data_IF_769904561578
#
_entry.id   IF_769904561578
#
_cell.length_a   1.000
_cell.length_b   1.000
_cell.length_c   1.000
_cell.angle_alpha   90.00
_cell.angle_beta   90.00
_cell.angle_gamma   90.00
#
_symmetry.space_group_name_H-M   'P 1'
#
loop_
_entity.id
_entity.type
_entity.pdbx_description
1 polymer ?
#
# COMPACT_ATOMS: atom_id res chain seq x y z
N UNK A 1 -23.50 4.10 -0.30
CA UNK A 1 -23.14 4.99 0.82
C UNK A 1 -22.24 4.25 1.98
N UNK A 2 -21.35 5.30 2.48
CA UNK A 2 -20.67 4.72 3.33
C UNK A 2 -21.01 3.60 4.47
N UNK A 3 -20.03 2.63 4.96
CA UNK A 3 -20.70 1.87 6.35
C UNK A 3 -19.20 1.11 6.96
N UNK A 4 -19.62 1.28 7.51
CA UNK A 4 -18.29 0.85 8.72
C UNK A 4 -18.95 -0.33 9.76
N UNK A 5 -18.09 -1.65 9.79
CA UNK A 5 -18.74 -2.58 10.52
C UNK A 5 -16.92 -2.86 11.52
N UNK A 6 -17.64 -3.45 12.79
CA UNK A 6 -16.32 -4.27 13.56
C UNK A 6 -16.30 -5.74 12.98
N UNK A 7 -15.03 -6.30 13.08
CA UNK A 7 -14.85 -7.22 12.82
C UNK A 7 -14.01 -8.04 13.56
N UNK A 8 -13.77 -9.41 13.50
CA UNK A 8 -12.22 -10.31 14.20
C UNK A 8 -11.35 -10.38 13.74
N UNK A 9 -9.95 -9.54 13.90
CA UNK A 9 -9.04 -9.70 12.91
C UNK A 9 -8.37 -10.97 12.79
N UNK A 10 -8.74 -12.27 13.42
CA UNK A 10 -8.35 -13.23 13.00
C UNK A 10 -9.27 -13.74 12.11
N UNK A 11 -10.39 -14.14 12.31
CA UNK A 11 -11.60 -14.81 10.83
C UNK A 11 -11.77 -13.68 10.42
N UNK A 12 -11.76 -12.63 10.43
CA UNK A 12 -12.74 -11.45 9.53
C UNK A 12 -13.90 -11.53 9.65
N UNK A 13 -14.67 -11.87 10.86
CA UNK A 13 -15.92 -12.23 10.61
C UNK A 13 -16.53 -11.12 11.08
N UNK A 14 -17.76 -10.35 10.43
CA UNK A 14 -18.12 -9.20 10.67
C UNK A 14 -19.03 -9.30 11.71
N UNK A 15 -19.13 -8.05 12.47
CA UNK A 15 -20.01 -7.90 13.98
C UNK A 15 -21.51 -6.98 13.88
N UNK A 16 -20.40 -5.82 13.79
CA UNK A 16 -21.69 -5.03 14.35
C UNK A 16 -21.31 -3.36 13.64
N UNK A 17 -22.48 -2.97 13.68
CA UNK A 17 -21.82 -1.26 12.32
C UNK A 17 -21.41 -0.77 14.02
N UNK A 18 -20.73 0.23 13.77
CA UNK A 18 -20.62 1.25 14.22
C UNK A 18 -20.25 2.40 13.10
N UNK A 19 -20.32 3.46 14.13
CA UNK A 19 -20.86 4.86 13.66
C UNK A 19 -19.40 5.72 14.12
N UNK A 20 -18.72 6.05 13.18
CA UNK A 20 -17.35 6.90 13.38
C UNK A 20 -17.38 8.17 12.67
N UNK A 21 -17.88 9.31 13.47
CA UNK A 21 -18.25 10.52 12.83
C UNK A 21 -16.85 11.38 12.59
N UNK A 22 -17.03 12.51 10.93
CA UNK A 22 -15.92 12.62 10.44
C UNK A 22 -14.83 11.87 10.20
N UNK A 23 -15.00 10.64 10.12
CA UNK A 23 -14.30 9.58 9.44
C UNK A 23 -13.56 10.40 8.13
N UNK A 24 -11.86 9.55 7.75
CA UNK A 24 -11.11 9.87 6.75
C UNK A 24 -10.15 8.69 6.05
N UNK A 25 -10.43 8.18 5.31
CA UNK A 25 -9.75 7.06 4.32
C UNK A 25 -8.62 7.58 3.19
N UNK A 26 -7.66 6.83 3.19
CA UNK A 26 -6.50 6.90 2.40
C UNK A 26 -6.25 5.27 1.85
N UNK A 27 -6.20 5.33 0.87
CA UNK A 27 -5.71 3.72 0.16
C UNK A 27 -4.46 4.13 -0.77
N UNK A 28 -3.10 3.61 -0.72
CA UNK A 28 -2.32 3.53 -1.74
C UNK A 28 -1.81 2.05 -1.85
N UNK A 29 -1.27 2.20 -2.79
CA UNK A 29 -0.87 0.83 -3.59
C UNK A 29 -0.19 -0.34 -2.16
N UNK A 30 0.53 -0.17 -1.76
CA UNK A 30 0.69 -1.00 -0.56
C UNK A 30 -0.21 -1.03 0.71
N UNK A 31 -0.64 0.32 0.82
CA UNK A 31 -1.33 0.54 2.03
C UNK A 31 -2.77 1.02 2.57
N UNK A 32 -3.37 0.98 3.57
CA UNK A 32 -4.91 1.64 3.73
C UNK A 32 -4.97 2.23 5.43
N UNK A 33 -5.11 3.53 5.10
CA UNK A 33 -5.36 4.35 6.34
C UNK A 33 -7.09 4.68 6.77
N UNK A 34 -7.46 4.43 8.20
CA UNK A 34 -8.79 5.33 8.44
C UNK A 34 -8.25 6.10 9.65
N UNK A 35 -8.38 7.62 9.86
CA UNK A 35 -8.51 8.36 10.63
C UNK A 35 -9.63 9.34 11.14
N UNK A 36 -9.73 9.59 12.57
CA UNK A 36 -10.89 10.77 12.36
C UNK A 36 -10.50 12.27 12.87
N UNK A 37 -8.75 12.09 12.87
CA UNK A 37 -8.28 13.47 13.20
C UNK A 37 -7.56 13.63 11.92
N UNK A 38 -7.45 14.54 11.19
CA UNK A 38 -6.34 15.32 10.63
C UNK A 38 -6.38 16.17 11.47
N UNK A 39 -5.29 16.51 12.36
CA UNK A 39 -4.54 17.53 12.63
C UNK A 39 -3.88 17.98 11.89
N UNK A 40 -4.30 19.21 11.46
CA UNK A 40 -3.71 19.91 10.03
C UNK A 40 -2.75 21.06 10.84
N UNK A 41 -1.68 20.22 10.88
CA UNK A 41 -0.56 20.62 11.83
C UNK A 41 0.72 19.32 12.57
N UNK A 42 -0.13 18.31 12.38
CA UNK A 42 0.55 16.99 12.47
C UNK A 42 2.14 16.51 11.60
N UNK A 43 3.18 16.72 11.78
CA UNK A 43 4.13 16.51 10.81
C UNK A 43 4.46 15.16 10.56
N UNK A 44 4.75 14.75 9.28
CA UNK A 44 4.94 13.45 9.02
C UNK A 44 5.46 12.54 10.24
N UNK A 45 4.57 11.59 10.64
CA UNK A 45 5.12 10.34 11.59
C UNK A 45 4.02 10.63 12.68
N UNK A 46 2.90 11.55 12.83
CA UNK A 46 2.22 11.34 14.03
C UNK A 46 1.21 9.84 13.54
N UNK A 47 1.05 9.36 14.38
CA UNK A 47 0.25 8.26 14.29
C UNK A 47 -0.96 8.81 13.90
N UNK A 48 -2.13 8.04 12.81
CA UNK A 48 -3.43 8.47 12.65
C UNK A 48 -4.52 8.02 13.66
N UNK A 49 -5.50 9.13 14.38
CA UNK A 49 -6.30 7.97 15.45
C UNK A 49 -7.69 7.97 15.31
N UNK A 50 -8.05 7.32 15.82
CA UNK A 50 -9.98 7.16 15.63
C UNK A 50 -10.13 7.16 17.08
N UNK A 51 -11.06 8.41 17.07
CA UNK A 51 -12.27 8.74 18.31
C UNK A 51 -13.37 8.21 18.30
N UNK A 52 -14.13 7.75 18.75
CA UNK A 52 -15.22 7.19 18.59
C UNK A 52 -15.86 7.12 20.24
N UNK A 53 -16.93 7.99 20.44
CA UNK A 53 -18.10 8.27 21.52
C UNK A 53 -18.56 7.03 21.74
N UNK A 54 -19.12 7.02 22.81
CA UNK A 54 -19.35 5.23 23.36
C UNK A 54 -21.04 5.44 22.90
N UNK A 55 -21.11 6.62 22.74
CA UNK A 55 -22.67 5.94 22.19
C UNK A 55 -23.23 5.70 20.93
N UNK A 56 -22.32 5.54 20.43
CA UNK A 56 -21.91 4.85 18.73
C UNK A 56 -21.62 3.21 18.99
N UNK A 57 -20.86 3.07 19.94
CA UNK A 57 -20.43 1.64 20.48
C UNK A 57 -21.47 0.90 20.73
N UNK A 58 -21.47 -0.49 20.36
CA UNK A 58 -23.16 -0.94 20.40
C UNK A 58 -22.42 -1.98 21.77
N UNK A 59 -23.21 -2.15 22.30
CA UNK A 59 -23.61 -2.99 24.06
C UNK A 59 -24.11 -1.67 25.24
N UNK A 60 -25.06 -2.52 25.77
CA UNK A 60 -25.93 -2.05 27.07
C UNK A 60 -24.78 -1.88 28.35
N UNK A 61 -24.35 -2.81 28.43
CA UNK A 61 -22.93 -2.65 29.44
C UNK A 61 -21.68 -2.49 29.12
N UNK A 62 -20.90 -1.79 30.41
CA UNK A 62 -19.02 -1.44 30.04
C UNK A 62 -18.24 -3.13 29.32
N UNK A 63 -19.00 -3.87 29.51
CA UNK A 63 -18.23 -5.08 29.43
C UNK A 63 -18.39 -5.75 28.21
N UNK A 64 -19.73 -5.28 27.87
CA UNK A 64 -20.09 -5.44 26.00
C UNK A 64 -19.46 -4.42 25.43
N UNK A 65 -19.14 -3.24 25.75
CA UNK A 65 -18.52 -2.34 24.77
C UNK A 65 -17.07 -2.24 24.71
N UNK A 66 -16.68 -2.85 26.07
CA UNK A 66 -15.24 -3.33 25.99
C UNK A 66 -14.91 -4.00 25.24
N UNK A 67 -15.76 -5.26 25.15
CA UNK A 67 -15.75 -6.36 24.03
C UNK A 67 -15.46 -6.29 22.83
N UNK A 68 -16.66 -4.88 22.39
CA UNK A 68 -16.63 -4.64 21.01
C UNK A 68 -15.14 -4.01 20.61
N UNK A 69 -14.86 -3.46 20.78
CA UNK A 69 -13.47 -2.88 20.80
C UNK A 69 -12.24 -2.74 21.05
N UNK A 70 -12.21 -4.70 21.66
CA UNK A 70 -10.89 -4.96 22.06
C UNK A 70 -9.59 -5.10 21.22
N UNK A 71 -8.67 -4.27 21.67
CA UNK A 71 -7.55 -3.99 21.27
C UNK A 71 -6.84 -5.13 20.47
N UNK A 72 -5.94 -5.55 19.00
CA UNK A 72 -5.45 -6.26 18.62
C UNK A 72 -6.42 -7.73 18.17
N UNK A 73 -7.63 -7.88 18.62
CA UNK A 73 -8.59 -8.81 18.93
C UNK A 73 -9.62 -8.57 18.08
N UNK A 74 -10.32 -7.20 17.67
CA UNK A 74 -11.08 -6.40 16.97
C UNK A 74 -10.75 -5.70 16.09
N UNK A 75 -11.21 -5.68 14.71
CA UNK A 75 -10.49 -4.83 13.93
C UNK A 75 -12.14 -3.50 13.29
N UNK A 76 -11.67 -2.85 12.25
CA UNK A 76 -12.89 -2.45 11.93
C UNK A 76 -12.62 -2.33 10.33
N UNK A 77 -13.58 -2.69 9.49
CA UNK A 77 -13.82 -2.88 8.51
C UNK A 77 -15.04 -1.18 7.67
N UNK A 78 -14.42 -0.19 6.50
CA UNK A 78 -14.91 0.41 6.18
C UNK A 78 -15.46 -0.06 4.87
N UNK A 79 -16.61 0.30 4.31
CA UNK A 79 -16.92 -0.30 2.74
C UNK A 79 -17.85 0.84 2.03
N UNK A 80 -17.94 0.52 0.76
CA UNK A 80 -19.11 1.14 0.13
C UNK A 80 -20.32 0.12 0.05
N UNK A 81 -21.31 0.76 0.11
CA UNK A 81 -22.81 -0.37 0.14
C UNK A 81 -23.93 0.50 -1.25
N UNK A 82 -23.95 -0.43 -1.95
CA UNK A 82 -24.57 -0.24 -2.91
C UNK A 82 -25.51 -1.40 -3.24
N UNK A 83 -26.84 -1.21 -3.59
CA UNK A 83 -27.77 -2.21 -3.93
C UNK A 83 -27.83 -3.22 -3.19
N UNK A 84 -27.81 -3.48 -2.04
CA UNK A 84 -27.29 -4.55 -0.78
C UNK A 84 -26.04 -5.08 -0.88
N UNK A 85 -24.89 -4.92 -1.93
CA UNK A 85 -23.69 -4.90 -1.68
C UNK A 85 -22.73 -4.54 -1.22
N UNK A 86 -22.28 -4.98 -0.46
CA UNK A 86 -21.12 -4.16 0.56
C UNK A 86 -19.90 -4.39 -0.01
N UNK A 87 -19.09 -3.90 -0.45
CA UNK A 87 -17.61 -3.21 -0.92
C UNK A 87 -16.83 -2.80 0.33
N UNK A 88 -16.12 -3.84 0.43
CA UNK A 88 -14.72 -3.83 1.63
C UNK A 88 -13.97 -2.50 0.85
N UNK A 89 -13.31 -1.48 1.75
CA UNK A 89 -12.03 -1.05 0.95
C UNK A 89 -11.13 -0.56 2.15
N UNK A 90 -11.25 -0.54 3.45
CA UNK A 90 -10.23 -0.67 4.62
C UNK A 90 -10.32 -2.23 5.58
N UNK A 91 -9.70 -2.52 6.25
CA UNK A 91 -9.66 -3.12 7.00
C UNK A 91 -8.38 -2.88 7.62
N UNK A 92 -8.57 -2.94 9.11
CA UNK A 92 -7.22 -2.66 10.25
C UNK A 92 -7.90 -3.70 11.29
N UNK A 93 -6.90 -3.29 12.28
CA UNK A 93 -6.86 -4.31 13.60
C UNK A 93 -6.63 -2.82 14.60
N UNK A 94 -7.74 -2.97 15.56
CA UNK A 94 -7.97 -1.85 16.76
C UNK A 94 -6.48 -2.29 17.61
N UNK A 95 -5.43 -0.70 17.50
CA UNK A 95 -4.20 -1.04 17.94
C UNK A 95 -4.08 -0.27 19.07
N UNK A 96 -3.80 0.18 19.70
CA UNK A 96 -3.50 0.91 21.01
C UNK A 96 -4.38 1.50 21.74
N UNK A 97 -5.68 1.62 22.27
CA UNK A 97 -6.69 2.40 22.71
C UNK A 97 -6.84 2.74 24.29
N UNK A 98 -7.29 3.96 24.33
CA UNK A 98 -7.50 4.99 25.49
C UNK A 98 -8.52 5.45 25.83
N UNK A 99 -9.00 4.48 26.76
CA UNK A 99 -10.65 5.24 27.55
C UNK A 99 -10.16 6.45 28.15
N UNK A 100 -12.10 7.37 27.34
CA UNK A 100 -12.10 8.07 28.94
C UNK A 100 -13.88 7.94 29.21
N UNK A 101 -14.66 8.86 29.87
CA UNK A 101 -15.94 8.78 30.11
C UNK A 101 -16.51 9.21 29.24
N UNK A 102 -16.07 9.81 27.63
CA UNK A 102 -17.11 9.80 26.69
C UNK A 102 -16.88 9.53 25.58
N UNK A 103 -15.42 9.08 25.49
CA UNK A 103 -15.12 8.60 24.07
C UNK A 103 -13.98 7.68 24.26
N UNK A 104 -13.61 6.65 23.69
CA UNK A 104 -12.54 5.75 23.06
C UNK A 104 -11.95 6.30 22.16
N UNK A 105 -10.36 6.40 22.23
CA UNK A 105 -9.60 6.49 20.79
C UNK A 105 -7.93 5.30 20.37
N UNK A 106 -7.92 5.16 19.61
CA UNK A 106 -7.10 4.18 19.13
C UNK A 106 -6.55 4.35 17.89
N UNK A 107 -5.29 3.88 17.18
CA UNK A 107 -4.98 3.49 15.84
C UNK A 107 -5.68 2.43 15.53
N UNK A 108 -5.88 2.62 14.16
CA UNK A 108 -5.86 0.92 12.99
C UNK A 108 -5.12 0.72 12.40
N UNK A 109 -4.52 -0.55 12.80
CA UNK A 109 -3.19 -1.06 12.07
C UNK A 109 -3.34 -1.89 11.02
N UNK A 110 -3.01 -0.95 10.25
CA UNK A 110 -3.42 -1.66 8.23
C UNK A 110 -3.03 -3.28 8.12
N UNK A 111 -3.00 -3.91 7.66
CA UNK A 111 -2.05 -5.38 6.99
C UNK A 111 -1.00 -5.16 7.23
N UNK A 112 -0.50 -3.75 6.95
CA UNK A 112 1.10 -3.91 6.50
C UNK A 112 2.07 -3.27 8.53
N UNK A 113 1.00 -3.06 8.56
CA UNK A 113 1.10 -2.79 10.50
C UNK A 113 1.12 -4.03 11.00
N UNK A 114 0.37 -4.94 10.89
CA UNK A 114 0.18 -6.36 11.62
C UNK A 114 0.90 -7.17 11.07
N UNK A 115 1.35 -7.23 9.73
CA UNK A 115 2.96 -7.89 9.37
C UNK A 115 4.26 -7.39 9.85
N UNK A 116 4.56 -6.03 10.05
CA UNK A 116 5.52 -5.25 10.98
C UNK A 116 5.90 -5.96 12.03
N UNK A 117 5.36 -6.66 12.86
CA UNK A 117 5.33 -7.34 14.13
C UNK A 117 5.29 -8.42 13.93
N UNK A 118 5.57 -9.58 12.84
CA UNK A 118 5.73 -10.70 11.79
C UNK A 118 6.55 -11.05 11.36
N UNK A 119 7.35 -12.24 11.83
CA UNK A 119 8.90 -12.25 11.63
C UNK A 119 8.92 -13.64 10.42
N UNK A 120 9.74 -13.63 9.51
CA UNK A 120 10.03 -14.46 8.85
C UNK A 120 10.78 -15.91 8.77
N UNK A 121 10.41 -16.20 9.60
CA UNK A 121 11.46 -17.88 10.09
C UNK A 121 10.46 -18.84 10.39
N UNK A 122 10.75 -20.14 10.02
CA UNK A 122 10.00 -21.14 9.81
C UNK A 122 9.99 -21.90 11.35
N UNK A 123 8.94 -22.17 11.36
CA UNK A 123 8.45 -22.77 12.57
C UNK A 123 9.47 -23.96 13.64
N UNK A 124 9.82 -23.71 14.81
CA UNK A 124 10.50 -24.78 15.03
C UNK A 124 11.81 -24.69 14.84
N UNK A 125 12.70 -23.32 14.30
CA UNK A 125 13.59 -23.63 13.94
C UNK A 125 14.55 -22.32 14.32
N UNK A 126 14.88 -22.40 15.74
CA UNK A 126 14.61 -20.95 16.63
C UNK A 126 16.09 -21.34 17.10
N UNK A 127 16.75 -22.45 16.53
CA UNK A 127 18.43 -22.38 17.19
C UNK A 127 19.73 -22.14 16.73
N UNK A 128 20.64 -21.89 17.56
CA UNK A 128 21.62 -21.67 16.78
C UNK A 128 22.26 -22.66 16.03
N UNK A 129 22.40 -22.63 14.52
CA UNK A 129 22.89 -23.41 13.45
C UNK A 129 21.38 -23.80 12.57
N UNK A 130 20.44 -22.88 13.03
CA UNK A 130 19.12 -24.14 12.05
C UNK A 130 19.28 -23.31 11.00
N UNK A 131 18.42 -24.40 9.81
CA UNK A 131 19.18 -24.12 8.38
C UNK A 131 18.38 -22.65 8.19
N UNK A 132 18.76 -22.22 7.00
CA UNK A 132 17.68 -20.88 6.34
C UNK A 132 16.30 -21.30 6.03
N UNK A 133 15.46 -20.58 5.51
CA UNK A 133 14.49 -20.89 4.41
C UNK A 133 14.99 -20.21 3.07
N UNK A 134 15.24 -20.68 2.48
CA UNK A 134 15.31 -20.94 1.15
C UNK A 134 14.44 -21.32 -0.03
N UNK A 135 14.00 -19.91 -1.15
CA UNK A 135 13.22 -19.91 -1.84
C UNK A 135 13.66 -19.67 -3.34
N UNK A 136 13.98 -20.78 -4.28
CA UNK A 136 14.49 -20.57 -5.24
C UNK A 136 13.37 -20.99 -6.60
N UNK A 137 14.34 -20.41 -7.93
CA UNK A 137 13.16 -21.22 -9.08
C UNK A 137 11.85 -20.33 -9.08
N UNK A 138 11.47 -19.43 -7.95
CA UNK A 138 9.77 -18.96 -7.66
C UNK A 138 10.26 -17.61 -8.51
N UNK A 139 8.84 -16.77 -8.88
CA UNK A 139 8.47 -15.38 -9.27
C UNK A 139 8.74 -14.47 -7.98
N UNK A 140 9.26 -13.34 -8.40
CA UNK A 140 9.36 -12.59 -6.92
C UNK A 140 7.87 -12.41 -6.25
N UNK A 141 6.65 -12.70 -7.29
CA UNK A 141 5.23 -12.52 -6.44
C UNK A 141 5.55 -13.77 -5.65
N UNK A 142 5.38 -15.25 -5.99
CA UNK A 142 5.14 -16.49 -5.26
C UNK A 142 6.40 -16.12 -4.36
N UNK A 143 7.56 -15.84 -4.44
CA UNK A 143 8.34 -14.97 -3.73
C UNK A 143 7.54 -14.65 -2.00
N UNK A 144 7.03 -13.55 -1.95
CA UNK A 144 6.58 -13.03 -1.30
C UNK A 144 5.30 -13.40 -0.67
N UNK A 145 4.49 -14.28 -1.18
CA UNK A 145 3.06 -14.88 -0.77
C UNK A 145 3.67 -16.07 0.05
N UNK A 146 4.88 -17.19 -0.40
CA UNK A 146 5.85 -17.69 0.41
C UNK A 146 6.31 -16.70 1.93
N UNK A 147 6.58 -16.12 1.99
CA UNK A 147 7.33 -14.99 2.76
C UNK A 147 5.92 -14.86 3.99
N UNK A 148 5.11 -14.04 3.38
CA UNK A 148 3.77 -13.65 3.91
C UNK A 148 3.01 -15.16 4.88
N UNK A 149 2.91 -16.10 4.01
CA UNK A 149 2.65 -17.32 4.50
C UNK A 149 3.21 -17.95 5.76
N UNK A 150 4.58 -18.29 5.83
CA UNK A 150 5.66 -18.23 6.64
C UNK A 150 5.46 -17.38 7.84
N UNK A 151 5.26 -16.40 7.78
CA UNK A 151 4.98 -15.22 8.57
C UNK A 151 3.97 -15.54 9.23
N UNK A 152 2.79 -15.77 8.50
CA UNK A 152 1.09 -16.13 9.38
C UNK A 152 1.18 -17.42 9.78
N UNK A 153 0.42 -18.13 8.94
CA UNK A 153 -0.12 -19.20 8.65
C UNK A 153 0.99 -20.61 9.20
N UNK A 154 1.54 -20.35 8.21
CA UNK A 154 3.14 -21.38 8.94
C UNK A 154 3.35 -20.98 10.46
N UNK A 155 2.64 -20.59 11.64
CA UNK A 155 2.57 -20.51 12.84
C UNK A 155 1.78 -20.50 13.64
N UNK A 156 1.73 -21.78 14.89
CA UNK A 156 0.92 -21.25 15.59
C UNK A 156 -0.01 -20.25 15.98
N UNK A 157 -1.15 -20.00 15.95
CA UNK A 157 -1.85 -19.07 16.32
C UNK A 157 -1.16 -17.39 15.37
N UNK A 158 -0.73 -17.89 14.13
CA UNK A 158 -0.48 -16.92 12.91
C UNK A 158 -1.91 -16.34 12.46
N UNK A 159 -2.36 -17.11 12.26
CA UNK A 159 -3.24 -16.53 10.95
C UNK A 159 -3.87 -15.68 11.13
N UNK A 160 -3.56 -15.27 9.92
CA UNK A 160 -5.11 -13.47 9.50
C UNK A 160 -6.06 -13.85 8.46
N UNK A 161 -6.69 -13.07 8.16
CA UNK A 161 -8.36 -13.17 7.37
C UNK A 161 -7.29 -13.14 5.63
N UNK A 162 -6.09 -13.68 5.54
CA UNK A 162 -5.35 -13.18 4.28
C UNK A 162 -5.19 -14.40 3.33
N UNK A 163 -5.34 -14.09 1.98
CA UNK A 163 -5.39 -15.25 0.73
C UNK A 163 -4.32 -15.17 0.23
N UNK A 164 -3.02 -15.61 0.62
CA UNK A 164 -1.56 -15.20 0.36
C UNK A 164 -1.69 -15.67 -1.32
N UNK A 165 -2.36 -16.51 -2.48
CA UNK A 165 -2.14 -16.68 -4.33
C UNK A 165 -1.58 -17.72 -4.02
N UNK A 166 -0.63 -17.55 -4.88
CA UNK A 166 0.15 -18.70 -5.85
C UNK A 166 1.61 -18.99 -5.30
N UNK A 167 1.39 -19.82 -4.83
CA UNK A 167 2.97 -20.04 -3.83
C UNK A 167 4.08 -20.91 -4.60
N UNK A 168 3.65 -21.39 -5.99
CA UNK A 168 4.37 -22.09 -6.53
C UNK A 168 4.77 -21.44 -8.11
N UNK A 169 4.10 -20.44 -8.61
CA UNK A 169 4.84 -19.59 -9.76
C UNK A 169 6.08 -19.75 -10.45
N UNK A 170 6.65 -20.08 -11.27
CA UNK A 170 8.32 -20.35 -11.74
C UNK A 170 8.39 -19.04 -11.73
N UNK A 171 9.59 -18.63 -11.81
CA UNK A 171 10.74 -17.73 -12.37
C UNK A 171 11.91 -18.38 -11.76
N UNK A 172 13.12 -17.22 -11.67
CA UNK A 172 14.33 -17.07 -11.94
C UNK A 172 14.83 -16.70 -10.75
N UNK A 173 13.89 -16.28 -9.84
CA UNK A 173 14.03 -15.60 -8.71
C UNK A 173 14.65 -16.78 -7.35
N UNK A 174 15.71 -15.86 -6.26
CA UNK A 174 16.16 -17.05 -4.90
C UNK A 174 15.98 -15.67 -3.76
N UNK A 175 15.08 -16.08 -3.15
CA UNK A 175 16.22 -15.81 -1.82
C UNK A 175 15.97 -16.47 -0.73
N UNK A 176 16.57 -16.09 0.33
CA UNK A 176 17.46 -17.02 1.84
C UNK A 176 17.27 -15.98 2.80
N UNK A 177 16.58 -16.38 3.71
CA UNK A 177 16.47 -15.81 5.21
C UNK A 177 16.82 -16.59 6.55
N UNK A 178 17.65 -16.25 7.07
CA UNK A 178 18.86 -16.90 7.81
C UNK A 178 18.08 -16.50 9.52
N UNK A 179 18.07 -17.19 10.25
CA UNK A 179 17.37 -17.33 11.22
C UNK A 179 18.00 -16.65 12.56
N UNK A 180 19.22 -16.48 12.26
CA UNK A 180 20.27 -15.32 12.91
C UNK A 180 19.89 -14.13 12.94
N UNK A 181 18.91 -13.72 11.96
CA UNK A 181 19.42 -12.39 11.08
C UNK A 181 17.93 -11.53 11.63
N UNK A 182 16.52 -12.73 12.76
CA UNK A 182 15.38 -12.51 12.58
C UNK A 182 15.17 -11.19 13.03
N UNK A 183 16.08 -9.90 13.54
CA UNK A 183 15.52 -8.98 14.08
C UNK A 183 15.37 -8.09 12.78
N UNK A 184 15.85 -8.59 11.45
CA UNK A 184 15.54 -7.82 10.59
C UNK A 184 14.92 -8.05 9.09
N UNK A 185 13.72 -9.38 9.94
CA UNK A 185 13.41 -10.18 8.19
C UNK A 185 11.72 -10.05 9.54
N UNK A 186 11.34 -8.62 9.75
CA UNK A 186 9.80 -8.29 9.43
C UNK A 186 9.56 -8.55 7.95
N UNK A 187 7.92 -9.24 8.26
CA UNK A 187 7.59 -10.20 7.28
C UNK A 187 7.15 -8.24 6.51
N UNK A 188 6.84 -7.37 7.04
CA UNK A 188 6.52 -6.10 6.36
C UNK A 188 7.10 -5.94 5.24
N UNK A 189 9.06 -5.12 6.39
CA UNK A 189 10.16 -5.05 5.68
C UNK A 189 10.56 -6.30 4.10
N UNK A 190 10.50 -7.72 4.38
CA UNK A 190 10.75 -8.26 3.44
C UNK A 190 10.28 -8.03 2.43
N UNK A 191 8.52 -8.17 2.23
CA UNK A 191 7.50 -7.93 1.01
C UNK A 191 8.53 -6.51 0.60
N UNK A 192 8.30 -5.34 1.48
CA UNK A 192 9.03 -3.75 1.06
C UNK A 192 10.40 -4.46 0.12
N UNK A 193 11.07 -4.87 0.48
CA UNK A 193 12.47 -5.50 -0.18
C UNK A 193 12.34 -6.07 -1.56
N UNK A 194 11.60 -6.77 -1.46
CA UNK A 194 10.60 -7.73 -2.52
C UNK A 194 10.48 -6.63 -3.61
N UNK A 195 9.28 -5.81 -3.60
CA UNK A 195 8.76 -5.07 -4.27
C UNK A 195 9.94 -3.95 -4.52
N UNK A 196 10.95 -3.37 -3.71
CA UNK A 196 11.39 -2.29 -4.16
C UNK A 196 12.94 -2.08 -5.07
N UNK A 197 12.97 -3.69 -6.06
CA UNK A 197 13.92 -4.39 -6.55
C UNK A 197 13.63 -3.50 -8.00
N UNK A 198 15.10 -3.43 -9.04
CA UNK A 198 14.05 -3.47 -10.50
C UNK A 198 13.63 -4.64 -10.88
N UNK A 199 12.54 -4.68 -11.76
CA UNK A 199 11.84 -5.23 -11.62
C UNK A 199 10.48 -5.77 -11.05
N UNK A 200 10.89 -4.95 -9.78
CA UNK A 200 9.99 -5.75 -8.45
C UNK A 200 8.47 -5.43 -8.63
N UNK A 201 7.95 -6.57 -7.88
CA UNK A 201 6.52 -6.19 -8.12
C UNK A 201 5.78 -5.56 -7.79
N UNK A 202 4.57 -4.62 -7.95
CA UNK A 202 4.02 -4.28 -7.39
C UNK A 202 3.24 -5.60 -5.80
N UNK A 203 3.21 -5.07 -4.67
CA UNK A 203 2.50 -6.02 -3.88
C UNK A 203 1.35 -5.35 -3.56
N UNK A 204 0.05 -5.68 -2.74
CA UNK A 204 -1.35 -4.86 -2.39
C UNK A 204 -1.95 -6.23 -1.68
N UNK A 205 -2.97 -5.49 -1.20
CA UNK A 205 -3.73 -6.23 -0.17
C UNK A 205 -4.80 -5.45 -0.19
N UNK A 206 -6.15 -6.27 -1.15
CA UNK A 206 -7.67 -6.01 -1.16
C UNK A 206 -8.44 -6.42 -0.49
N UNK A 207 -9.38 -5.67 0.26
CA UNK A 207 -10.28 -6.79 1.10
C UNK A 207 -11.03 -6.51 0.24
N UNK A 208 -12.05 -7.78 0.18
CA UNK A 208 -13.05 -8.56 -0.28
C UNK A 208 -14.07 -9.32 0.89
N UNK A 209 -15.21 -9.61 0.31
CA UNK A 209 -16.55 -10.40 1.06
C UNK A 209 -15.83 -11.86 0.61
N UNK A 210 -15.84 -12.71 1.16
CA UNK A 210 -15.41 -14.21 1.13
C UNK A 210 -17.05 -14.60 0.88
N UNK A 211 -17.71 -14.41 1.95
CA UNK A 211 -19.13 -14.73 1.94
C UNK A 211 -19.91 -13.44 2.39
N UNK A 212 -21.15 -13.80 2.82
CA UNK A 212 -22.41 -12.54 3.60
C UNK A 212 -21.62 -12.16 5.31
N UNK A 213 -20.37 -12.57 5.86
CA UNK A 213 -20.36 -12.57 7.14
C UNK A 213 -18.83 -12.53 7.07
N UNK A 214 -17.84 -12.74 6.25
CA UNK A 214 -16.66 -12.80 6.45
C UNK A 214 -15.99 -11.77 5.21
N UNK A 215 -14.94 -10.62 6.21
CA UNK A 215 -14.29 -10.19 5.12
C UNK A 215 -12.87 -10.67 5.01
N UNK A 216 -12.47 -10.97 3.61
CA UNK A 216 -11.07 -11.65 3.57
C UNK A 216 -9.78 -10.13 3.17
N UNK A 217 -8.54 -10.62 2.49
CA UNK A 217 -7.66 -10.00 2.30
C UNK A 217 -7.15 -10.55 1.09
N UNK A 218 -7.49 -10.19 -0.28
CA UNK A 218 -6.38 -10.95 -1.36
C UNK A 218 -4.90 -10.62 -1.32
N UNK A 219 -4.06 -11.19 -1.05
CA UNK A 219 -2.18 -10.29 -1.67
C UNK A 219 -2.38 -10.75 -3.20
N UNK A 220 -2.31 -9.62 -4.05
CA UNK A 220 -2.17 -9.29 -5.02
C UNK A 220 -0.52 -8.68 -5.32
N UNK A 221 0.06 -9.38 -6.27
CA UNK A 221 1.40 -8.85 -6.72
C UNK A 221 1.55 -8.56 -7.92
N UNK A 222 2.21 -7.94 -9.17
CA UNK A 222 3.09 -8.10 -10.53
C UNK A 222 3.27 -9.27 -10.76
N UNK A 223 3.68 -9.73 -12.00
CA UNK A 223 4.19 -11.11 -12.41
C UNK A 223 5.70 -10.64 -13.07
N UNK A 224 6.27 -11.45 -12.97
CA UNK A 224 7.75 -10.95 -13.58
C UNK A 224 7.82 -10.59 -15.31
N UNK A 225 6.78 -10.77 -15.76
CA UNK A 225 6.67 -10.04 -16.80
C UNK A 225 5.92 -8.88 -16.91
N UNK A 226 5.12 -8.67 -16.03
CA UNK A 226 4.16 -7.38 -15.98
C UNK A 226 4.50 -7.10 -14.49
N UNK A 227 4.89 -6.35 -13.77
CA UNK A 227 5.37 -5.62 -12.38
C UNK A 227 4.07 -5.37 -12.02
N UNK A 228 3.14 -4.67 -12.76
CA UNK A 228 1.84 -4.20 -11.91
C UNK A 228 0.83 -4.78 -11.51
N UNK A 229 0.00 -4.39 -11.00
CA UNK A 229 -1.00 -5.53 -10.06
C UNK A 229 -2.06 -5.40 -11.18
N UNK A 230 -2.24 -6.43 -11.98
CA UNK A 230 -3.65 -6.69 -12.87
C UNK A 230 -4.58 -6.10 -13.08
N UNK A 231 -5.31 -5.65 -13.84
CA UNK A 231 -7.05 -4.76 -13.44
C UNK A 231 -8.04 -5.34 -13.94
N UNK A 232 -8.95 -5.57 -13.69
CA UNK A 232 -10.16 -5.88 -14.23
C UNK A 232 -10.82 -5.16 -15.78
N UNK A 233 -10.76 -3.81 -15.28
CA UNK A 233 -11.71 -3.35 -16.17
C UNK A 233 -10.37 -1.89 -16.50
N UNK A 234 -10.92 -1.47 -17.49
CA UNK A 234 -10.48 0.01 -17.96
C UNK A 234 -11.53 1.26 -17.59
N UNK A 235 -10.76 2.13 -17.19
CA UNK A 235 -11.93 3.30 -16.53
C UNK A 235 -11.04 4.44 -17.53
N UNK A 236 -12.05 5.18 -17.82
CA UNK A 236 -12.18 6.10 -18.73
C UNK A 236 -12.19 7.40 -17.78
N UNK A 237 -11.52 8.73 -17.36
CA UNK A 237 -12.06 9.64 -16.48
C UNK A 237 -11.90 11.02 -17.77
N UNK A 238 -12.43 12.01 -17.28
CA UNK A 238 -12.88 13.29 -18.45
C UNK A 238 -12.39 14.50 -17.48
N UNK A 239 -11.42 15.45 -18.23
CA UNK A 239 -11.90 16.79 -17.66
C UNK A 239 -11.71 17.50 -18.58
N UNK A 240 -12.89 18.45 -19.06
CA UNK A 240 -13.08 19.56 -19.57
C UNK A 240 -13.16 20.54 -18.64
N UNK A 241 -12.73 22.19 -19.32
CA UNK A 241 -13.01 23.15 -18.65
C UNK A 241 -14.43 23.42 -18.38
N UNK A 242 -15.13 23.74 -16.96
CA UNK A 242 -16.23 23.62 -16.94
C UNK A 242 -16.72 22.30 -16.68
N UNK A 243 -16.67 21.17 -17.08
CA UNK A 243 -17.59 19.66 -17.49
C UNK A 243 -16.74 18.64 -17.01
N UNK A 244 -17.37 17.72 -17.40
CA UNK A 244 -16.49 16.14 -17.34
C UNK A 244 -16.64 15.81 -15.87
N UNK A 245 -16.08 14.20 -15.67
CA UNK A 245 -16.55 13.35 -14.41
C UNK A 245 -15.33 13.99 -13.26
N UNK A 246 -14.47 14.89 -13.99
CA UNK A 246 -12.92 15.36 -12.82
C UNK A 246 -12.97 17.03 -12.71
N UNK A 247 -12.91 17.06 -11.27
CA UNK A 247 -13.00 18.39 -10.77
C UNK A 247 -11.58 18.56 -9.39
N UNK A 248 -11.48 19.64 -9.92
CA UNK A 248 -10.51 20.47 -8.96
C UNK A 248 -8.82 19.53 -9.38
N UNK A 249 -8.76 19.55 -10.83
CA UNK A 249 -7.67 19.16 -11.38
C UNK A 249 -6.08 20.02 -11.14
N UNK A 250 -5.23 19.15 -10.50
CA UNK A 250 -3.84 20.10 -10.60
C UNK A 250 -2.79 18.91 -11.24
N UNK A 251 -1.91 19.57 -11.32
CA UNK A 251 -0.44 18.88 -12.02
C UNK A 251 0.91 19.37 -11.34
N UNK A 252 1.58 18.62 -10.58
CA UNK A 252 2.55 18.93 -10.06
C UNK A 252 3.62 17.96 -11.11
N UNK A 253 4.76 19.18 -11.69
CA UNK A 253 5.67 18.88 -12.38
C UNK A 253 6.99 18.69 -11.57
N UNK A 254 7.54 17.32 -11.47
CA UNK A 254 9.03 16.98 -11.06
C UNK A 254 10.03 16.57 -11.54
N UNK A 255 11.05 17.22 -11.02
CA UNK A 255 12.18 17.35 -11.93
C UNK A 255 12.89 15.57 -11.95
N UNK A 256 13.95 15.40 -12.83
CA UNK A 256 14.36 14.05 -12.41
C UNK A 256 15.30 13.78 -11.71
N UNK A 257 15.60 12.64 -10.86
CA UNK A 257 16.37 12.12 -10.19
C UNK A 257 17.91 11.69 -10.89
N UNK A 258 19.02 12.40 -11.30
CA UNK A 258 20.16 11.24 -11.98
C UNK A 258 20.63 10.66 -11.41
N UNK A 259 21.24 10.48 -9.89
CA UNK A 259 21.95 9.74 -9.16
C UNK A 259 21.66 9.30 -7.60
N UNK A 260 21.78 7.91 -7.96
CA UNK A 260 21.17 7.14 -6.58
C UNK A 260 21.96 6.59 -5.89
N UNK A 261 22.59 6.75 -5.03
CA UNK A 261 23.55 6.21 -3.89
C UNK A 261 23.12 5.36 -2.74
N UNK A 262 22.98 3.94 -2.84
CA UNK A 262 22.74 2.90 -1.98
C UNK A 262 23.92 2.41 -1.52
N UNK A 263 23.48 2.27 0.24
CA UNK A 263 24.70 1.98 0.75
C UNK A 263 24.34 0.65 1.74
N UNK A 264 25.26 -0.52 1.98
CA UNK A 264 25.02 -1.36 2.23
C UNK A 264 25.47 -1.23 4.19
N UNK A 265 25.52 -2.78 4.62
CA UNK A 265 26.17 -3.05 5.83
C UNK A 265 27.38 -2.41 5.80
N UNK A 266 28.51 -2.76 7.17
CA UNK A 266 29.85 -2.10 7.47
C UNK A 266 29.84 -0.95 8.31
N UNK A 267 30.75 -0.79 8.20
CA UNK A 267 31.28 0.94 9.10
C UNK A 267 32.19 1.70 8.96
N UNK A 268 32.04 2.73 8.46
CA UNK A 268 33.19 3.87 7.32
C UNK A 268 33.81 3.22 6.49
N UNK A 269 34.88 3.01 6.43
CA UNK A 269 35.80 2.52 5.02
C UNK A 269 35.24 0.95 4.73
N UNK A 270 34.66 0.39 5.36
CA UNK A 270 34.61 -1.12 5.16
C UNK A 270 32.70 -0.98 4.22
N UNK A 271 31.83 0.50 4.05
CA UNK A 271 30.79 0.50 3.99
C UNK A 271 30.64 0.02 2.60
N UNK A 272 30.08 -1.25 2.45
CA UNK A 272 29.88 -1.14 0.59
C UNK A 272 28.89 -0.12 0.09
N UNK A 273 29.29 0.16 -1.18
CA UNK A 273 28.52 1.69 -1.68
C UNK A 273 28.28 1.49 -2.92
N UNK A 274 27.16 1.37 -3.67
CA UNK A 274 26.80 1.44 -5.43
C UNK A 274 26.22 2.81 -5.65
N UNK A 275 26.33 3.32 -6.66
CA UNK A 275 25.81 4.24 -7.70
C UNK A 275 25.24 3.37 -8.87
N UNK A 276 23.86 4.21 -8.69
CA UNK A 276 23.37 4.14 -10.30
C UNK A 276 22.88 5.60 -10.33
N UNK A 277 23.64 5.47 -12.15
CA UNK A 277 23.31 7.11 -12.69
C UNK A 277 22.36 6.85 -14.19
N UNK A 278 21.77 8.02 -14.42
CA UNK A 278 21.10 8.66 -15.70
C UNK A 278 21.28 10.08 -16.15
N UNK A 279 22.48 9.97 -16.41
CA UNK A 279 22.73 11.84 -16.71
C UNK A 279 22.15 12.20 -18.04
N UNK A 280 21.07 11.68 -18.94
CA UNK A 280 20.94 11.98 -19.49
C UNK A 280 19.80 13.78 -20.11
N UNK A 281 19.52 13.89 -18.67
CA UNK A 281 18.62 15.49 -18.82
C UNK A 281 19.82 16.30 -18.45
N UNK A 282 20.99 15.90 -17.53
CA UNK A 282 22.39 16.86 -17.34
C UNK A 282 22.92 17.28 -18.44
N UNK A 283 22.92 16.84 -19.40
CA UNK A 283 23.84 16.60 -20.77
C UNK A 283 23.06 16.97 -22.02
N UNK A 284 21.59 17.59 -21.62
CA UNK A 284 21.01 18.07 -22.61
C UNK A 284 21.79 19.41 -23.10
N UNK A 285 21.13 20.30 -24.26
CA UNK A 285 21.45 21.09 -25.02
C UNK A 285 21.09 22.69 -23.84
N UNK A 286 19.64 22.23 -23.26
CA UNK A 286 19.07 23.07 -21.85
C UNK A 286 19.10 22.08 -20.63
N UNK A 287 20.15 22.13 -19.98
CA UNK A 287 20.23 20.85 -18.73
C UNK A 287 19.77 21.33 -18.00
N UNK A 288 18.85 19.98 -17.42
CA UNK A 288 18.49 19.98 -15.64
C UNK A 288 19.76 19.99 -15.05
N UNK A 289 19.50 20.46 -13.83
CA UNK A 289 20.71 20.38 -12.74
C UNK A 289 20.40 19.16 -12.11
N UNK A 290 21.61 18.59 -11.82
CA UNK A 290 22.08 17.32 -11.11
C UNK A 290 21.56 17.01 -9.51
N UNK A 291 20.21 16.09 -9.76
CA UNK A 291 19.77 15.64 -8.69
C UNK A 291 20.17 14.62 -8.04
N UNK A 292 20.66 14.59 -7.19
CA UNK A 292 21.12 13.11 -6.26
C UNK A 292 20.24 12.64 -4.75
N UNK A 293 20.15 11.62 -4.75
CA UNK A 293 19.48 10.85 -3.49
C UNK A 293 20.24 9.61 -3.05
N UNK A 294 20.22 9.75 -1.56
CA UNK A 294 20.49 8.39 -1.15
C UNK A 294 19.84 7.14 -0.80
N UNK A 295 19.66 5.63 -0.40
CA UNK A 295 19.30 4.98 0.30
C UNK A 295 20.50 4.08 1.32
N UNK A 296 19.77 3.80 2.56
CA UNK A 296 20.85 3.07 3.35
C UNK A 296 20.42 2.11 3.82
N UNK A 297 20.93 0.50 3.30
CA UNK A 297 20.62 -0.65 3.45
C UNK A 297 21.53 -1.60 4.73
N UNK A 298 21.69 -1.10 5.66
CA UNK A 298 21.91 -1.39 6.61
C UNK A 298 22.69 -2.97 7.25
N UNK A 299 21.46 -3.62 6.60
CA UNK A 299 21.50 -5.40 6.98
C UNK A 299 21.74 -6.07 5.86
N UNK A 300 21.92 -5.82 4.45
CA UNK A 300 22.65 -6.21 3.47
C UNK A 300 24.28 -5.63 3.27
N UNK A 301 25.00 -7.02 2.74
CA UNK A 301 26.50 -6.97 2.08
C UNK A 301 26.49 -7.75 0.80
N UNK A 302 25.59 -8.19 0.55
CA UNK A 302 24.54 -8.06 -1.16
C UNK A 302 25.12 -7.02 -1.87
N UNK A 303 26.29 -6.76 -2.62
CA UNK A 303 26.39 -5.87 -3.85
C UNK A 303 25.46 -5.94 -5.35
N UNK A 304 25.37 -7.18 -5.52
CA UNK A 304 24.22 -6.96 -6.31
C UNK A 304 22.86 -6.57 -6.03
N UNK A 305 22.49 -7.02 -4.77
CA UNK A 305 20.80 -6.68 -4.22
C UNK A 305 21.06 -5.00 -4.21
N UNK A 306 22.01 -4.57 -3.46
CA UNK A 306 22.41 -2.79 -3.34
C UNK A 306 22.49 -2.19 -4.60
N UNK A 307 23.10 -2.64 -5.77
CA UNK A 307 22.78 -2.42 -7.17
C UNK A 307 21.45 -2.32 -7.47
N UNK A 308 20.65 -3.74 -7.26
CA UNK A 308 18.83 -3.21 -7.87
C UNK A 308 18.16 -2.66 -6.87
N UNK A 309 18.59 -2.28 -5.83
CA UNK A 309 17.92 -1.35 -4.87
C UNK A 309 18.15 0.13 -5.58
N UNK A 310 19.10 0.51 -5.66
CA UNK A 310 19.30 2.16 -6.71
C UNK A 310 18.99 1.98 -7.96
N UNK A 311 19.06 1.09 -8.91
CA UNK A 311 18.51 0.89 -10.37
C UNK A 311 17.02 1.02 -9.84
N UNK A 312 16.57 0.52 -9.20
CA UNK A 312 15.03 0.44 -9.09
C UNK A 312 14.85 1.72 -8.89
N UNK A 313 15.59 2.62 -7.71
CA UNK A 313 14.84 3.81 -7.10
C UNK A 313 15.09 4.52 -8.52
N UNK A 314 16.07 4.98 -9.22
CA UNK A 314 16.83 5.48 -9.89
C UNK A 314 15.31 5.26 -11.36
N UNK A 315 15.56 4.26 -11.58
CA UNK A 315 14.23 4.19 -12.64
C UNK A 315 12.86 4.63 -12.59
N UNK A 316 12.58 4.67 -11.25
CA UNK A 316 10.92 5.18 -10.91
C UNK A 316 11.09 7.03 -11.34
N UNK A 317 12.18 7.09 -10.98
CA UNK A 317 12.36 9.13 -10.98
C UNK A 317 13.79 9.74 -11.82
N UNK A 318 14.11 9.21 -12.81
CA UNK A 318 14.83 9.17 -13.93
C UNK A 318 14.53 10.55 -14.91
N UNK A 319 13.39 10.25 -15.04
CA UNK A 319 12.63 11.35 -16.28
C UNK A 319 12.06 12.35 -15.31
N UNK A 320 11.26 13.43 -15.97
CA UNK A 320 10.55 14.54 -15.61
C UNK A 320 9.53 13.71 -15.21
N UNK A 321 8.51 13.85 -14.50
CA UNK A 321 6.71 13.38 -13.98
C UNK A 321 6.56 14.59 -13.91
N UNK A 322 4.51 14.13 -14.83
CA UNK A 322 4.10 15.03 -14.33
C UNK A 322 2.73 13.95 -13.46
N UNK A 323 2.73 14.40 -12.18
CA UNK A 323 1.72 13.57 -11.11
C UNK A 323 0.56 14.89 -11.28
N UNK A 324 -0.62 13.78 -11.73
CA UNK A 324 -2.04 14.83 -11.89
C UNK A 324 -2.76 13.85 -10.20
N UNK A 325 -3.50 15.63 -9.93
CA UNK A 325 -4.31 15.39 -8.85
C UNK A 325 -5.54 15.39 -9.40
N UNK A 326 -6.45 15.03 -8.92
CA UNK A 326 -7.84 15.42 -8.93
C UNK A 326 -8.81 14.63 -7.74
N UNK A 327 -9.78 15.77 -8.02
CA UNK A 327 -11.33 15.03 -7.07
C UNK A 327 -12.51 14.66 -8.02
N UNK A 328 -13.18 13.69 -7.68
CA UNK A 328 -14.34 13.12 -8.39
C UNK A 328 -15.78 13.24 -7.61
N UNK A 329 -16.79 13.00 -8.13
CA UNK A 329 -17.93 12.94 -7.36
C UNK A 329 -18.44 11.37 -7.54
N UNK A 330 -18.73 11.11 -6.34
CA UNK A 330 -18.99 9.07 -6.15
C UNK A 330 -20.60 9.68 -6.69
N UNK A 331 -21.63 10.68 -6.91
CA UNK A 331 -22.94 10.93 -7.26
C UNK A 331 -22.92 10.76 -8.88
N UNK A 332 -21.63 11.00 -9.76
CA UNK A 332 -21.90 11.06 -11.06
C UNK A 332 -21.28 9.53 -11.71
N UNK A 333 -22.17 9.22 -12.63
CA UNK A 333 -22.38 7.60 -12.88
C UNK A 333 -20.84 7.45 -13.77
N UNK A 334 -20.47 8.16 -14.15
CA UNK A 334 -19.11 8.18 -15.16
C UNK A 334 -17.85 7.89 -14.07
N UNK A 335 -18.04 7.84 -12.90
CA UNK A 335 -16.88 7.89 -11.62
C UNK A 335 -17.04 6.29 -11.18
N UNK A 336 -15.98 6.07 -11.10
CA UNK A 336 -16.00 4.43 -10.60
C UNK A 336 -16.40 4.28 -9.11
N UNK A 337 -17.35 3.44 -8.87
CA UNK A 337 -17.94 3.25 -7.26
C UNK A 337 -16.24 2.79 -6.44
N UNK A 338 -15.96 3.24 -4.88
CA UNK A 338 -15.44 2.73 -4.10
C UNK A 338 -15.52 1.12 -4.54
N UNK A 339 -14.23 0.53 -4.24
CA UNK A 339 -14.40 -0.89 -4.98
C UNK A 339 -13.89 -1.11 -6.43
N UNK A 340 -14.39 -0.03 -6.83
CA UNK A 340 -14.30 -1.08 -8.38
C UNK A 340 -13.04 -0.37 -9.08
N UNK A 341 -12.10 0.74 -8.58
CA UNK A 341 -10.98 1.16 -8.87
C UNK A 341 -10.07 1.17 -7.81
N UNK A 342 -8.91 1.22 -8.02
CA UNK A 342 -7.71 0.84 -6.90
C UNK A 342 -6.54 0.91 -7.32
N UNK A 343 -5.74 1.66 -5.81
CA UNK A 343 -4.47 1.67 -6.15
C UNK A 343 -3.71 0.96 -7.06
N UNK A 344 -2.96 1.41 -7.68
CA UNK A 344 -2.39 0.46 -9.29
C UNK A 344 -2.67 0.22 -10.21
N UNK A 345 -4.05 0.30 -10.39
CA UNK A 345 -4.72 0.43 -11.62
C UNK A 345 -4.40 1.56 -12.56
N UNK A 346 -4.28 1.19 -13.90
CA UNK A 346 -4.25 2.13 -14.89
C UNK A 346 -5.36 2.93 -14.75
N UNK A 347 -5.62 4.35 -15.50
CA UNK A 347 -6.76 4.82 -15.90
C UNK A 347 -6.35 6.25 -17.27
N UNK A 348 -7.37 5.90 -18.05
CA UNK A 348 -7.13 7.11 -19.02
C UNK A 348 -7.51 8.13 -18.46
N UNK A 349 -7.17 9.77 -18.56
CA UNK A 349 -7.54 10.69 -18.30
C UNK A 349 -7.44 11.22 -19.92
N UNK A 350 -8.96 11.50 -20.23
CA UNK A 350 -9.34 12.59 -20.81
C UNK A 350 -9.06 13.84 -20.85
N UNK A 351 -8.01 14.75 -21.36
CA UNK A 351 -7.79 16.14 -20.75
C UNK A 351 -8.18 17.14 -22.50
N UNK A 352 -9.05 17.95 -21.77
CA UNK A 352 -9.40 19.22 -23.02
C UNK A 352 -9.46 20.49 -22.54
N UNK A 353 -8.13 21.34 -22.53
CA UNK A 353 -8.09 22.89 -22.62
C UNK A 353 -7.46 22.90 -20.89
N UNK A 354 -6.77 22.08 -20.74
CA UNK A 354 -5.99 22.50 -19.50
C UNK A 354 -4.88 22.80 -19.79
N UNK A 355 -4.32 24.72 -18.92
CA UNK A 355 -3.11 24.99 -19.48
C UNK A 355 -1.90 24.91 -19.66
N UNK A 356 -1.43 23.47 -18.73
CA UNK A 356 0.18 23.10 -18.80
C UNK A 356 0.03 21.27 -19.27
N UNK A 357 -1.05 21.29 -19.65
CA UNK A 357 -1.52 19.54 -19.90
C UNK A 357 -1.52 19.94 -22.01
N UNK A 358 -1.01 19.43 -22.77
CA UNK A 358 -1.53 19.41 -24.12
C UNK A 358 -3.45 18.14 -23.88
N UNK A 359 -4.01 18.75 -25.43
CA UNK A 359 -5.20 18.24 -25.18
C UNK A 359 -4.85 16.77 -25.77
N UNK A 360 -5.69 15.41 -25.19
CA UNK A 360 -5.27 14.05 -25.45
C UNK A 360 -5.52 13.20 -24.34
N UNK A 361 -5.22 12.28 -24.75
CA UNK A 361 -5.46 10.92 -23.79
C UNK A 361 -4.44 10.73 -22.69
N UNK A 362 -4.21 11.20 -21.94
CA UNK A 362 -3.09 10.66 -21.13
C UNK A 362 -3.50 8.73 -20.04
N UNK A 363 -2.69 7.88 -20.05
CA UNK A 363 -2.46 7.02 -19.64
C UNK A 363 -2.02 6.99 -18.29
N UNK A 364 -2.45 6.93 -17.19
CA UNK A 364 -2.05 7.56 -15.15
C UNK A 364 -2.48 5.91 -14.84
N UNK A 365 -1.84 5.86 -13.52
CA UNK A 365 -1.68 4.60 -12.79
C UNK A 365 -1.84 5.48 -11.65
N UNK A 366 -3.29 5.17 -10.60
CA UNK A 366 -3.34 5.55 -9.98
C UNK A 366 -2.54 5.04 -8.44
N UNK A 367 -1.91 5.93 -7.76
CA UNK A 367 -1.10 6.00 -6.56
C UNK A 367 -1.79 5.79 -5.43
N UNK A 368 -2.44 6.89 -5.03
CA UNK A 368 -3.65 7.15 -4.49
C UNK A 368 -5.16 7.17 -4.08
N UNK A 369 -5.92 6.93 -3.41
CA UNK A 369 -7.06 7.81 -3.07
C UNK A 369 -7.19 8.03 -1.74
N UNK A 370 -7.85 8.93 -1.85
CA UNK A 370 -8.40 9.01 -0.28
C UNK A 370 -9.83 10.14 -0.68
N UNK A 371 -10.61 10.23 0.74
CA UNK A 371 -11.69 11.00 0.93
C UNK A 371 -12.24 10.78 2.42
N UNK A 372 -13.27 11.14 2.63
CA UNK A 372 -13.89 10.80 4.10
C UNK A 372 -15.29 10.58 3.66
N UNK A 373 -16.24 10.68 4.70
CA UNK A 373 -18.10 9.90 4.56
C UNK A 373 -18.37 10.57 3.38
N UNK A 374 -18.27 11.60 2.79
CA UNK A 374 -18.95 12.51 1.61
C UNK A 374 -18.94 10.84 0.27
N UNK A 375 -19.12 12.22 -0.49
CA UNK A 375 -19.17 11.80 -2.19
C UNK A 375 -18.07 12.07 -2.87
N UNK A 376 -17.19 13.14 -2.30
CA UNK A 376 -15.53 13.42 -2.80
C UNK A 376 -14.60 12.46 -2.76
N UNK A 377 -14.08 12.15 -3.64
CA UNK A 377 -13.29 11.31 -3.70
C UNK A 377 -11.89 11.65 -4.39
N UNK A 378 -10.61 12.04 -3.53
CA UNK A 378 -9.78 12.64 -4.20
C UNK A 378 -8.98 11.72 -4.64
N UNK A 379 -7.68 11.73 -6.42
CA UNK A 379 -6.89 10.67 -6.86
C UNK A 379 -5.80 11.24 -6.86
N UNK A 380 -4.55 10.30 -6.71
CA UNK A 380 -3.29 10.93 -7.39
C UNK A 380 -3.09 9.86 -8.21
N UNK A 381 -2.60 10.54 -8.93
CA UNK A 381 -2.13 9.57 -10.61
C UNK A 381 -0.67 9.88 -10.77
N UNK A 382 0.07 9.21 -10.81
CA UNK A 382 1.94 8.95 -11.71
C UNK A 382 1.51 8.87 -13.28
N UNK A 383 2.11 9.43 -14.39
CA UNK A 383 1.90 9.14 -15.63
C UNK A 383 2.60 7.44 -15.60
N UNK A 384 1.84 6.72 -17.03
CA UNK A 384 2.67 5.62 -17.09
C UNK A 384 3.41 5.86 -18.26
N UNK A 385 4.81 5.47 -18.22
CA UNK A 385 5.93 5.33 -19.45
C UNK A 385 5.13 3.98 -20.46
N UNK A 386 4.81 4.48 -22.04
CA UNK A 386 5.24 3.42 -22.67
C UNK A 386 6.67 2.76 -23.08
N UNK A 387 7.30 1.69 -22.20
CA UNK A 387 8.37 1.51 -22.95
C UNK A 387 8.94 1.47 -23.93
N UNK A 388 8.43 1.63 -24.98
CA UNK A 388 8.06 1.79 -26.35
C UNK A 388 8.97 3.59 -26.79
N UNK A 389 8.55 4.40 -25.84
CA UNK A 389 8.80 5.82 -25.78
C UNK A 389 9.66 6.40 -25.24
N UNK A 390 10.54 5.28 -23.96
CA UNK A 390 11.32 5.67 -23.07
C UNK A 390 13.07 5.75 -23.76
#
# INVERSE_FOLDING_TARGET
MWRMLTCDTVTGELRRPIDIPSASWSLSVSDASLSTTRDKGAGEGEASSITVPWTSVWGRTARERARELTAGKRGIVLGWEEAGEFRPLVFGAIGQRTDTALDTSFSLDSVQALLSSRYVVREGQFVKGAQPLSLSGLSLRAIAANVGWYATEGKPGGSLPIDWGDFYEKGSHERTYWPYNVGNLSCADVLDKIANVIGGPDLTFRPYMADAHHVRLRFLGGSDADVYVGQERECVLQWFHGAGSVHSMSVAHLGPVERVYATGSGSEEEKDVHLAEDLTYCRQADPWPLVEESMSYTDSDDHSLLASHAEGRLHSDWWPMCQVTFEADLGDPQVPRPGELWPGDAVTLRVEGFPTLPDGDYRLRLMEMSGDLGTTVKYKFDPMIDPAEA
#
